data_IF_591115944852
#
_entry.id   IF_591115944852
#
_cell.length_a   1.000
_cell.length_b   1.000
_cell.length_c   1.000
_cell.angle_alpha   90.00
_cell.angle_beta   90.00
_cell.angle_gamma   90.00
#
_symmetry.space_group_name_H-M   'P 1'
#
loop_
_entity.id
_entity.type
_entity.pdbx_description
1 polymer ?
#
# COMPACT_ATOMS: atom_id res chain seq x y z
N UNK A 1 -38.82 22.92 -23.87
CA UNK A 1 -38.50 23.57 -25.03
C UNK A 1 -38.79 24.15 -25.61
N UNK A 2 -37.80 25.21 -26.07
CA UNK A 2 -38.04 26.24 -26.58
C UNK A 2 -38.41 26.06 -27.83
N UNK A 3 -39.42 26.45 -28.72
CA UNK A 3 -39.88 26.11 -29.81
C UNK A 3 -39.54 27.82 -30.69
N UNK A 4 -38.24 27.98 -31.20
CA UNK A 4 -38.08 29.46 -32.37
C UNK A 4 -38.45 29.22 -33.43
N UNK A 5 -39.20 29.76 -33.76
CA UNK A 5 -39.49 30.71 -35.51
C UNK A 5 -38.58 31.30 -36.04
N UNK A 6 -37.90 30.88 -37.23
CA UNK A 6 -36.60 31.73 -37.83
C UNK A 6 -37.52 32.65 -38.81
N UNK A 7 -38.73 33.54 -38.68
CA UNK A 7 -38.92 34.45 -39.30
C UNK A 7 -38.98 35.86 -39.12
N UNK A 8 -37.91 36.15 -38.41
CA UNK A 8 -37.61 37.35 -38.75
C UNK A 8 -36.07 37.94 -38.66
N UNK A 9 -35.67 38.64 -39.36
CA UNK A 9 -34.55 39.28 -39.95
C UNK A 9 -33.81 39.63 -38.13
N UNK A 10 -33.62 39.56 -37.22
CA UNK A 10 -33.23 39.95 -36.02
C UNK A 10 -33.17 38.59 -35.87
N UNK A 11 -33.58 36.91 -36.23
CA UNK A 11 -33.05 35.86 -35.92
C UNK A 11 -31.92 35.12 -36.40
N UNK A 12 -31.22 35.82 -36.21
CA UNK A 12 -29.55 35.74 -36.98
C UNK A 12 -29.31 34.68 -35.82
N UNK A 13 -28.43 33.75 -36.11
CA UNK A 13 -27.44 32.60 -35.24
C UNK A 13 -26.65 33.43 -34.67
N UNK A 14 -26.61 34.03 -33.32
CA UNK A 14 -25.81 34.54 -32.43
C UNK A 14 -25.02 33.49 -31.80
N UNK A 15 -23.97 33.41 -32.02
CA UNK A 15 -23.05 32.10 -31.38
C UNK A 15 -22.91 33.18 -30.17
N UNK A 16 -23.92 33.21 -29.13
CA UNK A 16 -23.38 33.63 -27.61
C UNK A 16 -22.40 33.49 -27.12
N UNK A 17 -21.21 33.79 -26.34
CA UNK A 17 -20.72 33.07 -25.71
C UNK A 17 -21.80 32.89 -24.42
N UNK A 18 -22.10 31.73 -24.37
CA UNK A 18 -23.31 30.84 -22.54
C UNK A 18 -22.39 30.91 -21.63
N UNK A 19 -22.26 32.25 -21.36
CA UNK A 19 -21.58 32.92 -19.67
C UNK A 19 -22.01 32.20 -18.35
N UNK A 20 -22.63 31.24 -18.66
CA UNK A 20 -23.72 30.64 -17.44
C UNK A 20 -22.90 29.16 -17.38
N UNK A 21 -22.38 29.01 -16.34
CA UNK A 21 -22.32 27.44 -16.47
C UNK A 21 -22.98 26.45 -16.29
N UNK A 22 -22.59 25.72 -17.77
CA UNK A 22 -22.96 24.43 -18.10
C UNK A 22 -22.85 23.49 -16.43
N UNK A 23 -23.86 23.35 -16.02
CA UNK A 23 -23.79 22.25 -15.29
C UNK A 23 -23.64 20.89 -16.13
N UNK A 24 -22.18 20.42 -16.13
CA UNK A 24 -22.55 19.01 -16.60
C UNK A 24 -22.66 18.10 -16.87
N UNK A 25 -24.01 17.65 -15.71
CA UNK A 25 -24.74 16.47 -16.20
C UNK A 25 -26.21 17.07 -16.96
N UNK A 26 -26.66 18.85 -17.19
CA UNK A 26 -27.92 19.35 -17.64
C UNK A 26 -27.92 19.24 -19.57
N UNK A 27 -27.33 17.15 -19.89
CA UNK A 27 -27.33 17.37 -21.45
C UNK A 27 -28.63 17.27 -21.96
N UNK A 28 -29.62 17.15 -21.29
CA UNK A 28 -30.76 17.85 -22.07
C UNK A 28 -31.22 18.73 -23.10
N UNK A 29 -30.17 19.77 -22.62
CA UNK A 29 -29.59 20.96 -23.19
C UNK A 29 -29.33 20.99 -24.88
N UNK A 30 -28.32 19.93 -25.00
CA UNK A 30 -27.76 19.42 -26.44
C UNK A 30 -29.05 18.91 -26.87
N UNK A 31 -30.05 19.17 -26.89
CA UNK A 31 -30.93 18.20 -28.19
C UNK A 31 -31.75 19.48 -29.13
N UNK A 32 -30.58 19.27 -30.27
CA UNK A 32 -31.43 20.05 -31.47
C UNK A 32 -31.90 19.75 -32.94
N UNK A 33 -32.87 19.94 -33.18
CA UNK A 33 -33.78 19.40 -34.28
C UNK A 33 -34.54 20.39 -34.97
N UNK A 34 -34.25 20.42 -36.01
CA UNK A 34 -35.15 21.21 -37.21
C UNK A 34 -36.18 20.49 -37.30
N UNK A 35 -37.27 21.00 -37.50
CA UNK A 35 -38.68 20.89 -37.99
C UNK A 35 -39.01 21.54 -39.31
N UNK A 36 -39.85 20.47 -40.24
CA UNK A 36 -40.23 21.67 -41.20
C UNK A 36 -41.65 22.18 -40.40
N UNK A 37 -42.31 22.88 -40.60
CA UNK A 37 -43.77 23.68 -40.48
C UNK A 37 -44.32 24.08 -41.69
N UNK A 38 -45.14 23.56 -42.21
CA UNK A 38 -45.39 23.87 -43.39
C UNK A 38 -46.30 25.56 -43.21
N UNK A 39 -46.04 26.09 -44.25
CA UNK A 39 -46.78 27.77 -43.82
C UNK A 39 -48.26 28.02 -43.88
N UNK A 40 -48.89 28.78 -43.60
CA UNK A 40 -50.04 29.14 -43.39
C UNK A 40 -50.49 29.60 -44.54
N UNK A 41 -51.33 29.24 -45.68
CA UNK A 41 -51.37 30.02 -46.78
C UNK A 41 -53.01 29.65 -47.29
N UNK A 42 -53.42 31.24 -47.41
CA UNK A 42 -54.60 31.55 -48.06
C UNK A 42 -55.25 31.03 -49.59
N UNK A 43 -55.99 30.25 -49.70
CA UNK A 43 -56.65 29.38 -51.16
C UNK A 43 -55.98 30.47 -51.97
N UNK A 44 -56.01 31.72 -52.14
CA UNK A 44 -55.29 32.60 -53.20
C UNK A 44 -53.60 32.73 -53.43
N UNK A 45 -53.33 32.59 -52.40
CA UNK A 45 -51.93 32.72 -52.23
C UNK A 45 -50.91 30.99 -52.77
N UNK A 46 -51.93 30.23 -52.10
CA UNK A 46 -51.11 28.50 -52.10
C UNK A 46 -51.37 28.57 -54.00
N UNK A 47 -52.00 29.09 -55.06
CA UNK A 47 -51.87 28.76 -56.14
C UNK A 47 -50.97 29.19 -56.93
N UNK A 48 -50.01 30.69 -56.38
CA UNK A 48 -48.69 31.00 -56.87
C UNK A 48 -47.60 30.63 -56.33
N UNK A 49 -47.38 30.21 -55.02
CA UNK A 49 -46.65 29.45 -54.52
C UNK A 49 -46.41 28.32 -54.59
N UNK A 50 -45.31 27.51 -54.91
CA UNK A 50 -44.56 25.75 -54.70
C UNK A 50 -43.89 25.82 -54.08
N UNK A 51 -43.87 25.33 -53.19
CA UNK A 51 -42.90 25.10 -52.19
C UNK A 51 -42.66 23.32 -52.66
N UNK A 52 -41.77 23.31 -52.93
CA UNK A 52 -40.59 21.59 -52.93
C UNK A 52 -40.56 21.11 -51.84
N UNK A 53 -41.54 20.41 -50.95
CA UNK A 53 -41.61 19.99 -49.41
C UNK A 53 -40.85 19.17 -49.11
N UNK A 54 -40.47 18.08 -50.09
CA UNK A 54 -39.99 16.83 -49.72
C UNK A 54 -38.56 17.32 -50.83
N UNK A 55 -38.21 18.55 -51.27
CA UNK A 55 -36.43 18.78 -51.31
C UNK A 55 -35.90 19.09 -49.73
N UNK A 56 -37.12 20.10 -49.05
CA UNK A 56 -36.61 21.11 -47.76
C UNK A 56 -36.42 20.12 -46.38
N UNK A 57 -37.63 18.82 -46.69
CA UNK A 57 -37.41 17.94 -45.86
C UNK A 57 -36.21 17.58 -45.80
N UNK A 58 -36.12 16.79 -47.01
CA UNK A 58 -34.45 15.81 -47.40
C UNK A 58 -33.41 17.54 -46.72
N UNK A 59 -33.25 18.19 -46.77
CA UNK A 59 -32.04 18.75 -46.22
C UNK A 59 -32.07 18.99 -44.65
N UNK A 60 -33.49 19.35 -43.91
CA UNK A 60 -33.48 19.09 -43.31
C UNK A 60 -33.25 17.52 -42.09
N UNK A 61 -33.44 16.76 -42.95
CA UNK A 61 -33.13 15.39 -42.70
C UNK A 61 -31.59 15.21 -42.25
N UNK A 62 -30.94 15.51 -43.48
CA UNK A 62 -28.99 15.70 -43.64
C UNK A 62 -28.79 16.87 -42.02
N UNK A 63 -29.34 17.73 -42.10
CA UNK A 63 -28.79 18.78 -41.03
C UNK A 63 -28.76 17.89 -39.49
N UNK A 64 -30.22 17.35 -39.43
CA UNK A 64 -30.57 17.11 -38.34
C UNK A 64 -29.39 15.47 -38.01
N UNK A 65 -29.31 14.88 -38.69
CA UNK A 65 -28.03 14.16 -38.96
C UNK A 65 -26.75 14.41 -38.40
N UNK A 66 -26.01 15.64 -39.40
CA UNK A 66 -24.95 15.75 -38.89
C UNK A 66 -24.48 16.40 -37.47
N UNK A 67 -26.04 17.47 -37.44
CA UNK A 67 -26.04 18.09 -35.94
C UNK A 67 -25.68 16.59 -34.76
N UNK A 68 -27.06 16.28 -34.95
CA UNK A 68 -27.04 14.62 -34.02
C UNK A 68 -25.78 14.15 -33.80
N UNK A 69 -24.73 13.86 -35.23
CA UNK A 69 -23.70 12.86 -34.93
C UNK A 69 -22.17 14.43 -33.83
N UNK A 70 -22.74 15.18 -34.00
CA UNK A 70 -21.91 16.28 -32.96
C UNK A 70 -22.29 16.60 -31.79
N UNK A 71 -23.43 16.47 -32.08
CA UNK A 71 -24.12 16.63 -30.19
C UNK A 71 -23.77 15.75 -29.83
N UNK A 72 -23.82 14.12 -29.93
CA UNK A 72 -23.35 13.01 -29.27
C UNK A 72 -21.83 13.10 -29.14
N UNK A 73 -20.95 13.64 -30.28
CA UNK A 73 -19.42 13.36 -30.38
C UNK A 73 -19.47 15.00 -28.68
N UNK A 74 -20.05 15.63 -28.13
CA UNK A 74 -19.96 16.77 -27.74
C UNK A 74 -20.27 16.18 -26.40
N UNK A 75 -21.59 15.46 -26.56
CA UNK A 75 -21.42 14.25 -25.04
C UNK A 75 -20.36 13.54 -24.82
N UNK A 76 -20.34 12.76 -25.48
CA UNK A 76 -19.07 12.04 -24.95
C UNK A 76 -17.84 12.77 -24.42
N UNK A 77 -17.19 13.40 -25.32
CA UNK A 77 -16.33 14.49 -24.85
C UNK A 77 -16.76 14.91 -22.79
N UNK A 78 -18.08 15.48 -22.97
CA UNK A 78 -18.35 16.10 -21.87
C UNK A 78 -18.21 14.80 -20.60
N UNK A 79 -18.87 13.58 -20.88
CA UNK A 79 -18.82 12.20 -20.10
C UNK A 79 -17.41 12.22 -19.54
N UNK A 80 -16.72 12.01 -20.42
CA UNK A 80 -15.11 11.66 -20.72
C UNK A 80 -14.49 12.77 -19.76
N UNK A 81 -14.58 14.24 -19.69
CA UNK A 81 -14.36 15.45 -18.84
C UNK A 81 -14.36 15.31 -17.21
N UNK A 82 -15.91 14.36 -17.44
CA UNK A 82 -16.55 14.76 -16.14
C UNK A 82 -16.06 12.85 -15.37
N UNK A 83 -15.97 11.74 -16.11
CA UNK A 83 -14.74 10.99 -15.30
C UNK A 83 -13.54 11.35 -14.93
N UNK A 84 -12.86 12.33 -15.89
CA UNK A 84 -11.62 12.37 -15.52
C UNK A 84 -11.70 13.38 -14.29
N UNK A 85 -12.41 14.76 -14.42
CA UNK A 85 -12.93 15.28 -13.04
C UNK A 85 -13.43 14.58 -12.24
N UNK A 86 -13.96 13.81 -12.06
CA UNK A 86 -14.05 12.49 -10.67
C UNK A 86 -13.03 11.83 -9.94
N UNK A 87 -12.29 11.09 -10.91
CA UNK A 87 -10.76 10.72 -10.76
C UNK A 87 -10.16 11.68 -10.42
N UNK A 88 -9.79 12.71 -10.68
CA UNK A 88 -9.08 13.84 -10.05
C UNK A 88 -9.87 14.39 -8.69
N UNK A 89 -11.04 14.32 -9.00
CA UNK A 89 -11.64 15.19 -7.25
C UNK A 89 -11.29 13.62 -6.30
N UNK A 90 -11.50 12.17 -6.54
CA UNK A 90 -11.60 11.39 -5.91
C UNK A 90 -9.63 11.01 -5.56
N UNK A 91 -8.61 11.33 -6.40
CA UNK A 91 -7.43 11.65 -6.46
C UNK A 91 -6.99 12.70 -5.15
N UNK A 92 -7.63 14.29 -5.32
CA UNK A 92 -7.75 14.70 -4.18
C UNK A 92 -8.46 14.99 -3.31
N UNK A 93 -9.51 14.26 -3.13
CA UNK A 93 -10.92 14.15 -2.09
C UNK A 93 -10.55 12.69 -1.40
N UNK A 94 -9.33 12.15 -1.62
CA UNK A 94 -8.42 11.21 -0.89
C UNK A 94 -9.34 11.46 0.34
N UNK A 95 -9.41 11.23 1.69
CA UNK A 95 -10.43 11.57 2.75
C UNK A 95 -8.95 12.45 3.52
N UNK A 96 -8.89 13.81 3.04
CA UNK A 96 -8.28 14.85 4.19
C UNK A 96 -8.76 14.26 5.96
N UNK A 97 -7.76 13.87 6.51
CA UNK A 97 -7.72 13.75 7.70
C UNK A 97 -7.93 15.28 8.43
N UNK A 98 -9.36 14.88 8.77
CA UNK A 98 -9.58 16.66 9.33
C UNK A 98 -8.44 17.18 10.22
N UNK A 99 -8.44 18.40 10.05
CA UNK A 99 -7.12 19.99 10.46
C UNK A 99 -7.53 19.67 12.18
N UNK A 100 -6.39 18.80 12.98
CA UNK A 100 -5.79 19.86 13.84
C UNK A 100 -4.70 19.13 14.63
N UNK A 101 -3.53 19.56 14.94
CA UNK A 101 -2.43 18.76 15.70
C UNK A 101 -1.40 17.78 15.19
N UNK A 102 -0.20 18.44 14.60
CA UNK A 102 1.13 18.66 14.69
C UNK A 102 1.54 17.14 15.64
N UNK A 103 1.79 15.74 14.50
CA UNK A 103 2.79 14.72 14.38
C UNK A 103 3.47 15.11 13.20
N UNK A 104 4.58 14.92 13.34
CA UNK A 104 5.50 15.10 11.88
C UNK A 104 5.03 13.78 11.26
N UNK A 105 5.09 12.61 11.76
CA UNK A 105 4.30 11.14 11.21
C UNK A 105 2.78 11.61 10.44
N UNK A 106 2.02 12.06 10.82
CA UNK A 106 0.56 12.53 10.42
C UNK A 106 0.73 13.73 9.01
N UNK A 107 1.96 14.68 9.21
CA UNK A 107 2.60 15.39 8.04
C UNK A 107 2.76 14.51 6.69
N UNK A 108 3.39 13.36 7.05
CA UNK A 108 4.35 12.80 6.15
C UNK A 108 3.38 11.84 5.20
N UNK A 109 2.22 11.37 6.61
CA UNK A 109 0.86 10.23 6.01
C UNK A 109 0.12 11.09 4.90
N UNK A 110 0.10 12.32 4.97
CA UNK A 110 -0.66 13.40 4.30
C UNK A 110 -0.16 13.48 2.63
N UNK A 111 1.55 14.09 3.23
CA UNK A 111 2.32 14.29 2.40
C UNK A 111 2.30 12.73 0.77
N UNK A 112 2.53 11.70 1.68
CA UNK A 112 2.46 10.23 0.96
C UNK A 112 1.37 9.65 -0.05
N UNK A 113 -0.32 10.18 0.61
CA UNK A 113 -1.28 10.09 0.11
C UNK A 113 -1.87 11.16 -0.93
N UNK A 114 -1.42 12.57 -1.05
CA UNK A 114 -1.51 13.27 -1.62
C UNK A 114 -0.85 12.76 -3.37
N UNK A 115 0.69 12.37 -2.65
CA UNK A 115 1.33 11.53 -3.86
C UNK A 115 0.59 10.70 -4.88
N UNK A 116 -0.05 9.65 -3.88
CA UNK A 116 -0.35 8.17 -4.13
C UNK A 116 -1.98 8.25 -4.03
N UNK A 117 -2.66 9.13 -3.47
CA UNK A 117 -4.08 8.93 -3.71
C UNK A 117 -4.67 7.98 -2.71
N UNK A 118 -5.99 7.58 -3.24
CA UNK A 118 -6.38 6.32 -2.24
C UNK A 118 -5.93 5.25 -2.10
N UNK A 119 -4.93 4.93 -3.29
CA UNK A 119 -4.30 3.79 -3.35
C UNK A 119 -2.83 3.30 -2.24
N UNK A 120 -2.69 3.99 -1.34
CA UNK A 120 -2.30 3.80 -0.42
C UNK A 120 -2.77 3.20 0.85
N UNK A 121 -2.19 2.48 1.31
CA UNK A 121 -2.47 1.84 2.58
C UNK A 121 -1.81 1.52 3.75
N UNK A 122 -1.68 2.32 5.01
CA UNK A 122 -0.76 2.37 6.14
C UNK A 122 -0.49 1.22 7.02
N UNK A 123 0.41 0.50 7.64
CA UNK A 123 -0.13 -0.01 8.68
C UNK A 123 1.06 0.03 9.46
N UNK A 124 0.92 0.62 10.92
CA UNK A 124 1.63 0.46 12.39
C UNK A 124 1.87 -0.52 12.86
N UNK A 125 3.38 -0.66 13.34
CA UNK A 125 3.49 -1.53 14.66
C UNK A 125 2.95 -0.87 15.89
N UNK A 126 1.88 -2.01 17.00
CA UNK A 126 0.99 -1.53 18.30
C UNK A 126 2.78 -0.64 19.15
N UNK A 127 3.40 -1.07 18.69
CA UNK A 127 5.00 -0.27 19.91
C UNK A 127 4.89 1.34 19.31
N UNK A 128 5.15 1.50 17.88
CA UNK A 128 4.78 2.76 17.48
C UNK A 128 3.97 3.92 17.95
N UNK A 129 2.71 3.13 18.66
CA UNK A 129 1.88 3.82 19.47
C UNK A 129 2.81 4.59 20.71
N UNK A 130 3.88 4.10 20.80
CA UNK A 130 3.89 4.58 22.45
C UNK A 130 4.88 6.07 22.03
N UNK A 131 5.50 6.01 20.58
CA UNK A 131 6.50 6.93 20.40
C UNK A 131 6.38 8.10 19.76
N UNK A 132 4.78 8.32 18.91
CA UNK A 132 3.99 8.93 18.50
C UNK A 132 3.25 9.77 18.90
N UNK A 133 3.00 9.56 20.08
CA UNK A 133 2.01 10.02 21.60
C UNK A 133 1.59 11.27 20.82
N UNK A 134 0.07 11.76 20.79
CA UNK A 134 -0.28 12.94 20.56
C UNK A 134 -1.21 13.62 22.06
N UNK A 135 -0.87 14.55 22.38
CA UNK A 135 -1.04 14.42 24.02
C UNK A 135 -2.55 14.77 23.85
N UNK A 136 -3.54 14.06 23.11
CA UNK A 136 -5.05 13.98 23.28
C UNK A 136 -5.26 13.05 22.90
N UNK A 137 -6.23 12.64 24.46
CA UNK A 137 -6.87 11.60 24.96
C UNK A 137 -7.94 10.94 24.23
N UNK A 138 -8.82 12.19 23.59
CA UNK A 138 -10.07 12.08 23.01
C UNK A 138 -9.93 11.14 21.70
N UNK A 139 -8.87 11.39 20.97
CA UNK A 139 -8.55 10.52 19.02
C UNK A 139 -7.83 9.41 19.39
N UNK A 140 -7.70 8.91 20.41
CA UNK A 140 -6.49 7.98 20.63
C UNK A 140 -7.40 6.60 20.90
N UNK A 141 -8.56 6.67 21.47
CA UNK A 141 -8.98 5.58 21.98
C UNK A 141 -9.48 4.58 20.58
N UNK A 142 -9.96 5.21 19.87
CA UNK A 142 -10.88 4.53 18.42
C UNK A 142 -9.87 3.88 17.15
N UNK A 143 -8.46 4.79 17.59
CA UNK A 143 -7.30 4.18 16.79
C UNK A 143 -6.60 2.96 16.98
N UNK A 144 -6.66 2.45 18.42
CA UNK A 144 -6.11 1.47 19.19
C UNK A 144 -7.00 0.14 18.52
N UNK A 145 -8.11 0.60 18.37
CA UNK A 145 -9.00 -0.56 18.32
C UNK A 145 -8.81 -1.26 16.83
N UNK A 146 -8.39 -2.34 16.93
CA UNK A 146 -8.17 -3.12 15.45
C UNK A 146 -9.36 -3.73 15.07
N UNK A 147 -10.30 -3.84 15.81
CA UNK A 147 -11.93 -3.98 14.96
C UNK A 147 -12.33 -2.86 14.10
N UNK A 148 -11.88 -1.48 14.69
CA UNK A 148 -12.20 -0.02 13.90
C UNK A 148 -11.14 -0.25 12.49
N UNK A 149 -9.91 -0.53 12.47
CA UNK A 149 -9.07 -0.39 11.46
C UNK A 149 -9.10 -1.80 10.20
N UNK A 150 -9.36 -2.99 10.53
CA UNK A 150 -10.04 -3.79 9.91
C UNK A 150 -11.35 -3.35 8.72
N UNK A 151 -12.53 -2.98 9.93
CA UNK A 151 -13.42 -2.14 9.59
C UNK A 151 -13.47 -1.13 8.62
N UNK A 152 -12.11 0.06 8.55
CA UNK A 152 -12.58 1.09 7.99
C UNK A 152 -12.24 0.85 6.94
N UNK A 153 -11.12 -0.34 6.39
CA UNK A 153 -10.50 -1.03 5.30
C UNK A 153 -11.54 -1.72 4.98
N UNK A 154 -12.21 -2.45 4.97
CA UNK A 154 -12.91 -3.38 4.25
C UNK A 154 -14.03 -2.22 3.79
N UNK A 155 -14.68 -1.04 4.79
CA UNK A 155 -15.73 -0.17 4.18
C UNK A 155 -15.14 0.73 3.04
N UNK A 156 -13.68 0.87 3.34
CA UNK A 156 -12.67 1.73 1.67
C UNK A 156 -12.92 1.05 0.64
N UNK A 157 -12.46 -0.86 0.76
CA UNK A 157 -11.73 -1.30 -0.61
C UNK A 157 -12.77 -2.48 -0.90
N UNK A 158 -13.79 -2.73 -0.21
CA UNK A 158 -14.65 -3.81 -0.45
C UNK A 158 -15.75 -3.17 -0.32
N UNK A 159 -16.37 -2.96 0.54
CA UNK A 159 -18.00 -2.40 0.45
C UNK A 159 -18.06 -1.83 -0.69
N UNK A 160 -19.04 -1.65 -1.39
CA UNK A 160 -19.50 -0.87 -2.77
C UNK A 160 -20.97 -0.39 -2.76
N UNK A 161 -21.35 0.04 -1.88
CA UNK A 161 -23.06 0.00 -1.39
C UNK A 161 -23.25 1.76 -1.41
N UNK A 162 -23.88 2.26 -1.57
CA UNK A 162 -24.32 3.81 -2.24
C UNK A 162 -24.51 4.34 -0.80
N UNK A 163 -24.00 3.84 0.46
CA UNK A 163 -24.07 4.43 1.99
C UNK A 163 -22.48 4.57 2.25
N UNK A 164 -21.86 3.80 1.50
CA UNK A 164 -20.07 4.03 1.83
C UNK A 164 -19.72 5.29 2.40
N UNK A 165 -19.88 6.17 1.74
CA UNK A 165 -19.55 7.53 1.80
C UNK A 165 -19.68 8.11 3.26
N UNK A 166 -21.41 7.80 3.66
CA UNK A 166 -22.04 8.19 4.49
C UNK A 166 -21.06 7.35 5.82
N UNK A 167 -21.06 6.38 6.13
CA UNK A 167 -20.77 5.13 6.89
C UNK A 167 -19.41 5.41 7.45
N UNK A 168 -18.28 5.90 6.32
CA UNK A 168 -17.35 6.18 6.45
C UNK A 168 -16.99 7.76 6.93
N UNK A 169 -17.95 8.51 6.72
CA UNK A 169 -18.05 10.04 7.60
C UNK A 169 -18.67 9.50 8.93
N UNK A 170 -19.24 8.26 9.50
CA UNK A 170 -20.21 8.15 10.44
C UNK A 170 -18.92 7.58 11.88
N UNK A 171 -18.09 6.95 10.97
CA UNK A 171 -17.47 5.80 11.75
C UNK A 171 -16.30 6.93 12.51
N UNK A 172 -16.06 8.16 11.59
CA UNK A 172 -14.73 8.87 11.87
C UNK A 172 -15.53 10.28 12.69
N UNK A 173 -16.86 10.36 13.10
CA UNK A 173 -17.49 11.37 13.83
C UNK A 173 -17.96 11.14 15.27
N UNK A 174 -17.71 9.98 15.12
CA UNK A 174 -18.36 8.98 16.81
C UNK A 174 -19.46 9.73 17.19
N UNK A 175 -20.47 9.47 16.83
CA UNK A 175 -21.43 9.85 17.33
C UNK A 175 -22.52 8.75 17.87
N UNK A 176 -23.08 8.21 16.33
CA UNK A 176 -24.24 7.01 16.43
C UNK A 176 -23.51 6.45 15.55
N UNK A 177 -22.39 5.05 15.43
CA UNK A 177 -22.13 4.08 14.40
C UNK A 177 -22.56 2.70 14.48
N UNK A 178 -23.39 2.92 13.58
CA UNK A 178 -24.42 1.57 13.55
C UNK A 178 -24.46 0.70 11.63
N UNK A 179 -24.10 -0.20 11.73
CA UNK A 179 -24.34 -0.73 10.65
C UNK A 179 -25.61 -1.26 10.45
N UNK A 180 -26.46 -2.11 9.38
CA UNK A 180 -27.29 -2.25 8.85
C UNK A 180 -27.33 -3.80 9.82
N UNK A 181 -28.43 -4.57 9.81
CA UNK A 181 -28.16 -6.45 9.98
C UNK A 181 -27.55 -7.28 8.89
N UNK A 182 -28.23 -6.67 7.31
CA UNK A 182 -26.99 -6.73 6.45
C UNK A 182 -25.90 -6.48 6.11
N UNK A 183 -24.79 -5.49 6.45
CA UNK A 183 -23.88 -4.84 6.09
C UNK A 183 -23.36 -6.23 7.18
N UNK A 184 -23.43 -5.68 8.43
CA UNK A 184 -22.62 -6.78 9.34
C UNK A 184 -23.28 -8.19 9.16
N UNK A 185 -23.74 -8.75 8.40
CA UNK A 185 -23.75 -10.06 8.01
C UNK A 185 -22.86 -10.31 6.82
N UNK A 186 -22.65 -9.34 6.04
CA UNK A 186 -21.77 -9.65 4.56
C UNK A 186 -19.92 -8.77 5.36
N UNK A 187 -20.40 -8.28 6.19
CA UNK A 187 -19.00 -8.15 6.83
C UNK A 187 -18.36 -9.24 7.70
N UNK A 188 -19.07 -10.28 8.42
CA UNK A 188 -18.73 -11.20 9.10
C UNK A 188 -18.43 -12.17 8.29
N UNK A 189 -19.55 -12.54 7.11
CA UNK A 189 -19.20 -12.97 5.84
C UNK A 189 -17.70 -13.56 5.76
N UNK A 190 -17.29 -11.84 4.84
CA UNK A 190 -16.40 -11.56 4.48
C UNK A 190 -15.01 -12.01 5.45
N UNK A 191 -14.89 -11.89 6.74
CA UNK A 191 -14.04 -12.36 7.80
C UNK A 191 -13.86 -13.77 7.75
N UNK A 192 -14.93 -14.41 7.78
CA UNK A 192 -15.04 -15.75 7.44
C UNK A 192 -14.53 -16.30 6.19
N UNK A 193 -14.63 -15.80 5.18
CA UNK A 193 -14.27 -16.36 3.86
C UNK A 193 -12.68 -16.25 3.68
N UNK A 194 -12.28 -15.03 4.33
CA UNK A 194 -11.07 -15.00 4.63
C UNK A 194 -10.51 -14.77 5.70
N UNK A 195 -10.08 -16.19 6.57
CA UNK A 195 -9.18 -16.85 7.31
C UNK A 195 -8.17 -16.83 6.93
N UNK A 196 -7.29 -16.40 8.13
CA UNK A 196 -5.69 -16.66 8.22
C UNK A 196 -5.17 -17.82 8.44
N UNK A 197 -4.79 -18.15 7.74
CA UNK A 197 -4.13 -19.98 7.60
C UNK A 197 -3.36 -20.08 8.33
N UNK A 198 -2.34 -19.40 8.40
CA UNK A 198 -1.37 -19.36 10.18
C UNK A 198 -1.68 -19.87 11.39
N UNK A 199 -2.97 -19.63 11.68
CA UNK A 199 -4.11 -19.83 12.44
C UNK A 199 -5.17 -20.80 12.02
N UNK A 200 -5.17 -21.01 11.43
CA UNK A 200 -6.51 -22.12 11.00
C UNK A 200 -6.81 -23.14 12.37
N UNK A 201 -5.47 -23.45 12.58
CA UNK A 201 -5.90 -24.80 14.21
C UNK A 201 -5.99 -23.99 15.41
N UNK A 202 -6.35 -22.72 15.35
CA UNK A 202 -6.44 -22.25 16.57
C UNK A 202 -7.95 -21.60 16.62
N UNK A 203 -9.25 -21.03 15.68
CA UNK A 203 -10.24 -21.17 15.99
C UNK A 203 -11.26 -21.49 15.09
N UNK A 204 -12.26 -21.67 15.15
CA UNK A 204 -13.52 -22.27 14.23
C UNK A 204 -14.11 -21.48 13.46
N UNK A 205 -14.40 -20.06 14.20
CA UNK A 205 -15.31 -19.07 13.02
C UNK A 205 -14.78 -17.29 13.86
N UNK A 206 -15.08 -16.59 13.23
CA UNK A 206 -15.34 -14.76 13.43
C UNK A 206 -16.69 -14.88 13.90
N UNK A 207 -16.83 -14.01 14.50
CA UNK A 207 -18.08 -13.04 14.57
C UNK A 207 -18.03 -11.61 15.23
N UNK A 208 -18.87 -11.29 14.42
CA UNK A 208 -18.81 -9.64 14.73
C UNK A 208 -20.11 -9.32 15.69
N UNK A 209 -19.38 -9.01 17.03
CA UNK A 209 -20.79 -8.45 18.17
C UNK A 209 -20.74 -6.98 17.92
N UNK A 210 -22.13 -6.58 17.46
CA UNK A 210 -22.56 -5.35 17.77
C UNK A 210 -23.12 -4.78 18.96
N UNK A 211 -23.22 -3.45 19.35
CA UNK A 211 -23.79 -2.79 19.98
C UNK A 211 -24.03 -1.20 19.89
N UNK A 212 -25.59 -1.06 19.88
CA UNK A 212 -25.86 0.45 19.62
C UNK A 212 -25.00 1.81 20.06
N UNK A 213 -24.46 3.06 18.82
CA UNK A 213 -23.57 4.17 18.77
C UNK A 213 -22.26 3.52 19.55
N UNK A 214 -21.89 1.99 19.30
CA UNK A 214 -20.29 1.71 19.37
C UNK A 214 -20.07 0.71 18.07
N UNK A 215 -18.54 0.84 17.50
CA UNK A 215 -17.71 0.00 16.34
C UNK A 215 -17.92 -1.39 16.93
N UNK A 216 -18.36 -2.34 15.65
CA UNK A 216 -18.37 -3.75 16.31
C UNK A 216 -17.25 -3.95 16.76
N UNK A 217 -17.06 -5.06 17.67
CA UNK A 217 -15.90 -5.84 18.04
C UNK A 217 -16.22 -6.87 16.91
N UNK A 218 -14.50 -7.47 16.71
CA UNK A 218 -14.47 -8.45 16.30
C UNK A 218 -14.28 -9.81 17.12
N UNK A 219 -15.04 -10.70 17.21
CA UNK A 219 -14.74 -11.99 18.18
C UNK A 219 -14.47 -13.58 17.40
N UNK A 220 -13.14 -14.08 18.48
CA UNK A 220 -12.74 -15.40 17.47
C UNK A 220 -13.22 -16.40 18.34
N UNK A 221 -13.67 -16.99 17.64
CA UNK A 221 -14.55 -18.71 18.87
C UNK A 221 -13.10 -19.59 18.68
N UNK A 222 -12.83 -19.89 19.83
CA UNK A 222 -10.99 -20.67 19.17
C UNK A 222 -11.67 -21.95 19.23
N UNK A 223 -11.23 -22.85 19.00
CA UNK A 223 -11.79 -24.28 18.90
C UNK A 223 -11.46 -25.27 20.59
N UNK A 224 -10.83 -24.88 21.53
CA UNK A 224 -11.26 -25.17 22.84
C UNK A 224 -12.32 -24.39 23.69
N UNK A 225 -13.30 -23.98 22.58
CA UNK A 225 -14.75 -23.22 22.75
C UNK A 225 -14.86 -22.10 23.84
N UNK A 226 -13.84 -21.09 23.88
CA UNK A 226 -13.46 -20.28 23.98
C UNK A 226 -13.85 -18.92 23.10
N UNK A 227 -14.42 -17.89 23.63
CA UNK A 227 -15.06 -16.53 22.85
C UNK A 227 -13.63 -15.71 23.34
N UNK A 228 -12.58 -15.06 22.55
CA UNK A 228 -12.24 -13.60 22.69
C UNK A 228 -12.30 -12.84 21.98
N UNK A 229 -12.41 -11.07 22.52
CA UNK A 229 -12.41 -10.41 21.33
C UNK A 229 -10.69 -10.35 20.98
N UNK A 230 -11.28 -9.51 19.37
CA UNK A 230 -9.87 -9.55 18.96
C UNK A 230 -8.89 -8.17 19.90
N UNK A 231 -9.26 -7.48 20.19
CA UNK A 231 -8.64 -6.60 21.16
C UNK A 231 -8.04 -7.05 22.48
N UNK A 232 -8.69 -7.83 22.98
CA UNK A 232 -8.50 -8.91 24.02
C UNK A 232 -6.85 -9.66 23.36
N UNK A 233 -7.01 -9.85 22.83
CA UNK A 233 -5.73 -10.76 22.26
C UNK A 233 -4.18 -10.24 22.59
N UNK A 234 -3.25 -11.08 22.28
CA UNK A 234 -1.73 -10.69 22.74
C UNK A 234 -1.84 -9.42 21.12
N UNK A 235 -0.83 -8.50 21.53
CA UNK A 235 -0.38 -7.63 20.57
C UNK A 235 -0.13 -8.19 19.15
N UNK A 236 1.08 -9.70 19.40
CA UNK A 236 1.39 -9.79 17.77
C UNK A 236 0.48 -10.58 17.15
N UNK A 237 -0.74 -11.07 18.16
CA UNK A 237 -2.55 -11.91 16.98
C UNK A 237 -3.27 -10.73 16.68
N UNK A 238 -2.94 -9.57 17.66
CA UNK A 238 -3.92 -8.33 17.05
C UNK A 238 -2.80 -7.81 15.41
N UNK A 239 -2.31 -7.57 15.34
CA UNK A 239 -1.17 -6.73 14.35
C UNK A 239 -1.33 -7.93 13.17
N UNK A 240 -1.31 -8.87 13.23
CA UNK A 240 -1.26 -10.03 12.34
C UNK A 240 -2.43 -10.15 11.52
N UNK A 241 -3.57 -9.91 12.41
CA UNK A 241 -5.04 -10.53 11.90
C UNK A 241 -5.45 -9.38 11.52
N UNK A 242 -4.99 -7.85 11.81
CA UNK A 242 -4.80 -6.46 10.76
C UNK A 242 -4.14 -6.50 9.97
N UNK A 243 -2.86 -7.00 9.68
CA UNK A 243 -2.23 -7.14 8.36
C UNK A 243 -2.60 -7.83 7.88
N UNK A 244 -3.47 -8.95 8.10
CA UNK A 244 -4.13 -10.21 7.29
C UNK A 244 -5.17 -9.58 6.35
N UNK A 245 -5.58 -8.78 7.19
CA UNK A 245 -7.21 -8.26 6.64
C UNK A 245 -6.77 -7.22 5.55
N UNK A 246 -5.76 -6.52 6.09
CA UNK A 246 -5.42 -5.13 5.18
C UNK A 246 -5.06 -5.96 4.10
N UNK A 247 -3.90 -6.86 3.78
CA UNK A 247 -3.75 -7.34 2.72
C UNK A 247 -4.74 -7.97 1.71
N UNK A 248 -5.34 -8.55 2.27
CA UNK A 248 -6.39 -9.26 1.55
C UNK A 248 -7.29 -7.96 0.20
N UNK A 249 -7.37 -6.82 0.88
CA UNK A 249 -8.14 -5.64 0.57
C UNK A 249 -7.37 -4.95 -0.67
N UNK A 250 -5.82 -5.28 -0.83
CA UNK A 250 -4.40 -5.12 -1.58
C UNK A 250 -5.16 -5.22 -3.29
N UNK A 251 -4.99 -4.14 -3.99
CA UNK A 251 -5.53 -4.62 -5.38
C UNK A 251 -3.90 -4.37 -6.53
N UNK A 252 -3.18 -4.96 -7.42
CA UNK A 252 -2.70 -4.47 -8.64
C UNK A 252 -2.35 -2.91 -8.82
N UNK A 253 -1.26 -2.18 -8.40
CA UNK A 253 -0.92 -1.08 -8.59
C UNK A 253 -1.07 -0.23 -7.16
N UNK A 254 -1.42 -0.62 -5.71
CA UNK A 254 -1.73 -0.10 -4.67
C UNK A 254 0.15 0.12 -3.86
N UNK A 255 -0.19 0.94 -2.91
CA UNK A 255 0.71 1.24 -2.18
C UNK A 255 0.59 0.69 -0.60
N UNK A 256 1.45 -0.30 -0.39
CA UNK A 256 1.41 -0.65 0.94
C UNK A 256 2.49 -0.27 1.95
N UNK A 257 2.76 0.59 3.19
CA UNK A 257 3.26 0.85 3.86
C UNK A 257 3.14 0.36 5.54
N UNK A 258 4.37 -0.41 6.15
CA UNK A 258 3.97 -1.10 7.01
C UNK A 258 5.52 -0.62 8.38
N UNK A 259 4.72 -0.01 9.28
CA UNK A 259 5.92 0.01 10.00
C UNK A 259 6.23 -1.30 10.99
N UNK A 260 7.61 -0.66 11.01
CA UNK A 260 8.53 -2.53 11.50
C UNK A 260 6.93 -3.68 11.93
N UNK A 261 6.79 -4.37 10.77
CA UNK A 261 5.89 -5.35 10.65
C UNK A 261 6.58 -6.58 11.64
N UNK A 262 5.62 -7.41 12.07
CA UNK A 262 5.65 -8.50 12.78
C UNK A 262 6.70 -8.41 13.79
N UNK A 263 6.97 -7.24 14.34
CA UNK A 263 7.69 -7.14 15.57
C UNK A 263 7.51 -7.84 16.91
N UNK A 264 6.24 -7.91 17.14
CA UNK A 264 6.21 -8.79 18.20
C UNK A 264 6.22 -10.24 18.20
N UNK A 265 5.70 -10.78 16.96
CA UNK A 265 5.78 -12.37 16.50
C UNK A 265 6.98 -13.37 16.47
N UNK A 266 7.00 -14.69 17.03
CA UNK A 266 8.28 -15.14 17.00
C UNK A 266 8.94 -15.29 15.33
N UNK A 267 10.27 -15.22 15.31
CA UNK A 267 10.95 -14.94 14.28
C UNK A 267 10.18 -16.07 13.10
N UNK A 268 10.07 -17.32 13.45
CA UNK A 268 9.30 -18.15 12.34
C UNK A 268 8.19 -17.42 11.41
N UNK A 269 7.48 -16.86 12.31
CA UNK A 269 6.12 -15.74 11.44
C UNK A 269 6.55 -14.81 11.03
N UNK A 270 7.57 -14.42 11.52
CA UNK A 270 8.45 -12.86 11.24
C UNK A 270 8.80 -13.54 9.24
N UNK A 271 9.26 -14.58 9.40
CA UNK A 271 9.83 -14.89 7.90
C UNK A 271 8.59 -15.62 7.35
N UNK A 272 7.45 -16.09 7.67
CA UNK A 272 5.81 -15.71 6.83
C UNK A 272 5.53 -14.50 6.40
N UNK A 273 5.38 -13.44 7.30
CA UNK A 273 5.36 -12.49 6.71
C UNK A 273 6.40 -12.08 5.55
N UNK A 274 7.46 -11.83 6.15
CA UNK A 274 8.12 -11.27 4.72
C UNK A 274 7.90 -12.11 3.26
N UNK A 275 7.76 -13.74 3.39
CA UNK A 275 7.40 -14.48 2.18
C UNK A 275 6.02 -13.75 1.86
N UNK A 276 4.58 -13.34 2.45
CA UNK A 276 3.62 -12.69 2.38
C UNK A 276 3.78 -11.10 1.31
N UNK A 277 4.81 -10.53 2.23
CA UNK A 277 4.90 -9.15 1.80
C UNK A 277 5.41 -9.10 0.07
N UNK A 278 6.82 -10.14 0.07
CA UNK A 278 7.03 -10.40 -1.39
C UNK A 278 5.87 -11.03 -2.62
N UNK A 279 5.65 -11.96 -2.09
CA UNK A 279 4.31 -12.06 -2.71
C UNK A 279 3.22 -11.14 -3.07
N UNK A 280 2.84 -10.03 -2.61
CA UNK A 280 2.40 -8.71 -2.77
C UNK A 280 3.11 -8.39 -3.96
N UNK A 281 4.23 -8.25 -3.74
CA UNK A 281 5.13 -7.65 -5.31
C UNK A 281 4.76 -8.52 -6.03
N UNK A 282 4.70 -9.58 -6.27
CA UNK A 282 4.49 -10.17 -7.44
C UNK A 282 3.25 -10.00 -8.24
N UNK A 283 2.44 -9.43 -7.00
CA UNK A 283 0.53 -9.42 -7.77
C UNK A 283 0.38 -7.96 -8.39
N UNK A 284 1.74 -7.11 -8.39
CA UNK A 284 1.71 -5.86 -8.32
C UNK A 284 1.70 -4.92 -7.19
N UNK A 285 1.07 -5.56 -6.33
CA UNK A 285 1.75 -4.04 -5.33
C UNK A 285 3.02 -3.74 -4.78
N UNK A 286 3.02 -2.52 -4.98
CA UNK A 286 3.94 -1.24 -4.33
C UNK A 286 4.04 -1.72 -2.73
N UNK A 287 5.29 -2.27 -2.20
CA UNK A 287 5.33 -2.39 -0.51
C UNK A 287 6.76 -1.51 -0.11
N UNK A 288 6.61 -0.61 0.73
CA UNK A 288 7.69 -0.28 1.14
C UNK A 288 7.16 -0.48 3.19
N UNK A 289 8.11 -0.58 4.11
CA UNK A 289 8.43 -1.29 4.98
C UNK A 289 9.88 -0.95 5.99
N UNK A 290 9.41 -0.18 7.09
CA UNK A 290 10.92 -0.06 7.98
C UNK A 290 11.23 -1.66 8.79
N UNK A 291 12.29 -2.00 8.80
CA UNK A 291 12.72 -3.25 10.08
C UNK A 291 14.17 -2.93 11.05
N UNK A 292 13.52 -3.63 12.33
CA UNK A 292 14.89 -3.70 12.77
C UNK A 292 15.32 -5.08 13.04
N UNK A 293 14.36 -5.87 12.29
CA UNK A 293 14.50 -7.55 12.24
C UNK A 293 15.12 -7.95 10.73
N UNK A 294 16.28 -8.87 11.55
CA UNK A 294 16.82 -9.09 10.32
C UNK A 294 16.09 -10.11 9.80
N UNK A 295 15.50 -11.24 10.06
CA UNK A 295 14.13 -11.87 9.89
C UNK A 295 13.36 -11.49 8.58
N UNK A 296 13.05 -10.34 8.70
CA UNK A 296 12.36 -9.14 7.79
C UNK A 296 13.45 -8.34 6.62
N UNK A 297 14.66 -8.90 6.63
CA UNK A 297 15.12 -8.41 5.32
C UNK A 297 15.46 -9.67 4.16
N UNK A 298 14.98 -9.51 2.86
CA UNK A 298 14.86 -9.61 1.41
C UNK A 298 16.39 -10.16 1.25
N UNK A 299 16.14 -10.91 0.41
CA UNK A 299 17.40 -11.39 -0.36
C UNK A 299 17.75 -10.45 -1.43
N UNK A 300 16.78 -9.40 -2.34
CA UNK A 300 16.88 -8.87 -3.15
C UNK A 300 17.59 -6.88 -1.92
N UNK A 301 18.78 -7.20 -2.29
CA UNK A 301 19.47 -6.07 -1.44
C UNK A 301 19.66 -4.77 -2.22
N UNK A 302 19.36 -4.90 -3.45
CA UNK A 302 18.69 -3.29 -4.34
C UNK A 302 17.55 -2.93 -3.31
N UNK A 303 16.49 -3.26 -2.82
CA UNK A 303 15.31 -2.55 -2.05
C UNK A 303 16.08 -2.42 -0.34
N UNK A 304 17.28 -2.74 -0.13
CA UNK A 304 17.31 -2.61 1.38
C UNK A 304 18.27 -1.08 1.56
N UNK A 305 17.51 -0.74 2.49
CA UNK A 305 18.15 1.10 2.66
C UNK A 305 18.32 0.70 4.03
N UNK A 306 19.76 0.92 4.43
CA UNK A 306 19.92 1.52 5.95
C UNK A 306 20.21 2.76 6.34
N UNK A 307 19.18 2.87 7.53
CA UNK A 307 18.97 4.22 8.54
C UNK A 307 19.79 4.64 9.56
N UNK A 308 20.99 5.02 9.38
CA UNK A 308 21.74 5.27 10.34
C UNK A 308 21.48 6.54 11.58
N UNK A 309 21.70 6.93 13.02
CA UNK A 309 22.10 8.10 13.47
C UNK A 309 23.43 8.76 13.56
N UNK A 310 23.91 9.33 13.07
CA UNK A 310 25.36 10.07 12.79
C UNK A 310 25.01 11.70 13.96
N UNK A 311 26.00 12.03 13.99
CA UNK A 311 26.31 13.54 15.16
C UNK A 311 25.58 14.27 13.90
N UNK A 312 25.32 14.35 12.95
CA UNK A 312 24.73 15.51 12.13
C UNK A 312 23.50 15.34 11.97
N UNK A 313 22.70 13.86 12.32
CA UNK A 313 20.99 13.56 11.67
C UNK A 313 20.97 12.39 11.47
N UNK A 314 19.78 11.87 10.96
CA UNK A 314 19.42 10.71 10.11
C UNK A 314 20.20 10.52 8.76
N UNK A 315 21.12 9.92 8.25
CA UNK A 315 22.05 9.12 7.18
C UNK A 315 21.46 8.13 6.95
N UNK A 316 20.61 7.90 5.15
CA UNK A 316 20.15 6.85 4.36
C UNK A 316 21.68 6.13 3.56
N UNK A 317 22.47 5.17 3.59
CA UNK A 317 22.73 4.32 2.94
C UNK A 317 22.32 3.37 2.17
N UNK A 318 22.67 3.36 0.99
CA UNK A 318 22.66 2.35 0.41
C UNK A 318 23.86 1.82 0.33
N UNK A 319 24.78 1.29 0.85
CA UNK A 319 25.99 0.58 0.83
C UNK A 319 26.03 -0.64 0.41
N UNK A 320 26.52 -0.91 -0.97
CA UNK A 320 27.14 -2.51 -1.29
C UNK A 320 27.29 -3.08 0.09
N UNK A 321 26.56 -3.43 1.05
CA UNK A 321 26.90 -4.01 2.32
C UNK A 321 26.34 -5.70 2.09
N UNK A 322 25.93 -5.70 0.29
CA UNK A 322 25.62 -6.91 -0.38
C UNK A 322 26.56 -8.46 0.32
N UNK A 323 27.60 -8.03 0.62
CA UNK A 323 28.45 -9.20 0.59
C UNK A 323 28.85 -9.51 2.54
N UNK A 324 28.81 -8.75 2.94
CA UNK A 324 28.61 -8.95 4.77
C UNK A 324 27.58 -9.53 5.58
N UNK A 325 26.14 -9.04 5.04
CA UNK A 325 25.23 -10.05 5.39
C UNK A 325 24.12 -10.87 5.02
N UNK A 326 24.71 -11.41 3.46
CA UNK A 326 23.89 -12.24 3.20
C UNK A 326 24.39 -13.87 3.61
N UNK A 327 25.90 -13.24 4.18
CA UNK A 327 26.41 -14.77 5.15
C UNK A 327 25.53 -14.60 6.84
N UNK A 328 24.83 -14.07 7.32
CA UNK A 328 24.76 -13.91 8.41
C UNK A 328 23.09 -14.50 8.59
N UNK A 329 22.74 -15.17 7.97
CA UNK A 329 21.46 -16.16 8.16
C UNK A 329 21.39 -17.58 8.74
N UNK A 330 21.19 -17.52 9.91
CA UNK A 330 21.14 -18.60 10.64
C UNK A 330 21.56 -18.11 12.40
N UNK A 331 20.69 -18.59 13.23
CA UNK A 331 21.59 -18.64 15.07
C UNK A 331 21.76 -17.26 15.34
N UNK A 332 22.75 -17.14 14.79
CA UNK A 332 23.64 -15.77 15.43
C UNK A 332 23.22 -14.43 15.04
N UNK A 333 22.14 -14.29 15.15
CA UNK A 333 21.41 -12.93 14.29
C UNK A 333 21.25 -12.14 15.25
N UNK A 334 21.60 -11.96 16.41
CA UNK A 334 21.34 -11.36 17.83
C UNK A 334 22.32 -10.57 17.88
N UNK A 335 24.11 -10.95 17.31
CA UNK A 335 24.52 -9.90 17.45
C UNK A 335 25.29 -9.16 16.29
N UNK A 336 24.87 -8.92 15.27
CA UNK A 336 25.75 -8.06 14.09
C UNK A 336 26.48 -6.66 14.69
N UNK A 337 25.58 -5.84 15.89
CA UNK A 337 26.36 -4.70 15.71
C UNK A 337 27.58 -4.54 16.66
N UNK A 338 27.43 -6.06 17.43
CA UNK A 338 28.65 -6.13 18.30
C UNK A 338 29.80 -6.87 17.33
N UNK A 339 29.42 -7.73 16.97
CA UNK A 339 30.18 -8.34 15.57
C UNK A 339 30.95 -6.98 14.99
N UNK A 340 30.30 -6.60 14.27
CA UNK A 340 30.92 -5.23 13.54
C UNK A 340 31.89 -4.41 14.12
N UNK A 341 31.46 -3.70 15.23
CA UNK A 341 31.94 -3.40 16.41
C UNK A 341 33.51 -4.20 16.73
N UNK A 342 33.44 -5.38 17.01
CA UNK A 342 34.70 -6.81 17.55
C UNK A 342 35.65 -6.51 16.31
N UNK A 343 35.07 -6.41 15.14
CA UNK A 343 36.09 -6.67 14.08
C UNK A 343 36.35 -5.38 13.51
N UNK A 344 36.02 -4.07 13.85
CA UNK A 344 36.64 -2.59 13.63
C UNK A 344 37.10 -2.81 15.10
N UNK A 345 37.53 -2.96 15.87
CA UNK A 345 38.49 -2.53 17.18
C UNK A 345 39.14 -4.16 17.38
N UNK A 346 39.18 -5.06 17.14
CA UNK A 346 39.67 -6.29 16.99
C UNK A 346 41.52 -6.18 16.88
N UNK A 347 41.86 -7.00 17.26
CA UNK A 347 43.12 -7.04 16.62
C UNK A 347 43.11 -8.14 15.57
N UNK A 348 43.82 -7.64 14.39
CA UNK A 348 43.81 -8.42 13.26
C UNK A 348 44.40 -9.14 12.71
N UNK A 349 45.60 -8.91 13.48
CA UNK A 349 46.98 -10.31 13.54
C UNK A 349 46.08 -11.53 14.64
N UNK A 350 45.61 -11.34 15.20
CA UNK A 350 44.75 -12.34 16.01
C UNK A 350 43.61 -12.73 15.61
N UNK A 351 42.73 -12.23 15.24
CA UNK A 351 41.37 -12.71 14.32
C UNK A 351 42.19 -13.25 13.16
N UNK A 352 43.13 -12.98 12.58
CA UNK A 352 43.57 -14.10 11.33
C UNK A 352 43.90 -14.93 11.72
N UNK A 353 45.01 -15.43 12.87
CA UNK A 353 45.49 -16.54 13.37
C UNK A 353 44.39 -17.65 13.80
N UNK A 354 43.22 -16.89 14.74
CA UNK A 354 42.26 -18.10 14.83
C UNK A 354 41.44 -18.31 13.66
N UNK A 355 41.48 -17.90 12.94
CA UNK A 355 40.92 -18.47 11.50
C UNK A 355 41.36 -19.77 10.80
N UNK A 356 43.22 -18.94 11.01
CA UNK A 356 44.03 -20.36 10.51
C UNK A 356 43.55 -21.24 11.55
N UNK A 357 43.52 -21.65 12.62
CA UNK A 357 43.41 -22.39 13.62
C UNK A 357 42.39 -23.35 12.81
N UNK A 358 41.14 -22.31 13.51
CA UNK A 358 39.38 -23.02 12.58
C UNK A 358 39.96 -23.76 11.46
N UNK A 359 40.57 -23.50 10.68
CA UNK A 359 40.28 -24.09 8.92
C UNK A 359 40.87 -25.27 9.18
N UNK A 360 42.46 -25.09 10.03
CA UNK A 360 42.97 -26.06 9.60
C UNK A 360 42.57 -27.93 11.22
N UNK A 361 41.86 -26.49 12.09
CA UNK A 361 41.50 -27.84 12.83
C UNK A 361 39.93 -29.02 12.55
N UNK A 362 39.19 -27.86 11.67
CA UNK A 362 38.13 -29.16 10.90
C UNK A 362 38.97 -29.47 9.62
N UNK A 363 39.68 -28.83 9.02
CA UNK A 363 39.88 -29.14 7.11
C UNK A 363 41.18 -30.61 7.36
N UNK A 364 42.26 -30.33 8.41
CA UNK A 364 43.63 -31.23 8.08
C UNK A 364 43.90 -30.56 7.08
N UNK A 365 44.05 -30.33 6.11
CA UNK A 365 44.83 -30.04 4.94
C UNK A 365 44.50 -28.91 4.75
N UNK A 366 45.34 -27.71 3.61
CA UNK A 366 45.35 -26.36 3.73
C UNK A 366 44.72 -26.42 1.88
N UNK A 367 45.12 -27.64 1.31
CA UNK A 367 44.39 -27.59 0.38
C UNK A 367 42.90 -28.07 0.00
N UNK A 368 42.81 -29.02 0.96
CA UNK A 368 40.72 -29.52 1.13
C UNK A 368 40.30 -28.21 1.97
N UNK A 369 41.06 -26.85 2.55
CA UNK A 369 40.08 -26.06 3.04
C UNK A 369 40.04 -24.73 1.79
N UNK A 370 41.03 -24.98 1.26
CA UNK A 370 41.02 -24.00 -0.30
C UNK A 370 40.08 -24.23 -0.72
N UNK A 371 39.79 -25.42 -1.14
CA UNK A 371 38.71 -25.83 -2.13
C UNK A 371 37.37 -25.79 -1.25
N UNK A 372 37.00 -26.09 -0.28
CA UNK A 372 36.04 -26.33 0.34
C UNK A 372 35.16 -24.93 0.72
N UNK A 373 36.33 -23.74 0.92
CA UNK A 373 36.21 -22.54 1.49
C UNK A 373 35.91 -21.44 0.52
N UNK A 374 36.40 -22.42 -1.47
CA UNK A 374 35.98 -20.87 -2.13
C UNK A 374 37.51 -20.21 -1.74
N UNK A 375 38.66 -20.37 -1.67
CA UNK A 375 39.36 -19.41 -1.44
C UNK A 375 41.16 -19.87 -2.03
N UNK A 376 42.08 -19.49 -2.46
CA UNK A 376 43.35 -19.46 -2.23
C UNK A 376 43.86 -19.80 -1.30
N UNK A 377 45.00 -21.25 -1.63
CA UNK A 377 45.90 -21.29 -0.61
C UNK A 377 46.75 -20.51 -0.07
N UNK A 378 47.49 -19.42 -0.63
CA UNK A 378 47.84 -18.29 -0.74
C UNK A 378 47.56 -17.06 0.37
N UNK A 379 46.02 -17.11 0.41
CA UNK A 379 44.56 -16.54 0.89
C UNK A 379 44.80 -17.15 2.95
N UNK A 380 44.78 -18.58 2.56
CA UNK A 380 44.90 -19.20 3.97
C UNK A 380 46.12 -18.99 4.50
N UNK A 381 46.98 -19.45 3.69
CA UNK A 381 48.72 -19.33 4.11
C UNK A 381 48.91 -17.70 5.05
N UNK A 382 48.45 -16.88 4.22
CA UNK A 382 48.44 -15.30 4.77
C UNK A 382 48.18 -15.43 5.89
N UNK A 383 46.94 -16.07 6.76
CA UNK A 383 46.55 -15.99 8.22
C UNK A 383 47.80 -16.55 9.34
N UNK A 384 48.35 -17.73 8.85
CA UNK A 384 49.36 -18.55 9.67
C UNK A 384 50.40 -17.06 11.05
N UNK A 385 50.30 -17.89 12.14
CA UNK A 385 51.44 -17.09 12.90
C UNK A 385 52.80 -17.00 12.33
N UNK A 386 53.72 -15.75 12.70
CA UNK A 386 54.90 -15.03 12.58
C UNK A 386 54.78 -14.94 10.91
N UNK A 387 53.86 -14.92 10.54
CA UNK A 387 54.05 -13.87 8.48
C UNK A 387 54.79 -12.56 8.45
N UNK A 388 55.52 -12.06 7.74
CA UNK A 388 56.19 -11.56 7.17
C UNK A 388 55.28 -10.27 6.66
N UNK A 389 54.87 -9.03 7.48
CA UNK A 389 53.79 -8.16 7.46
C UNK A 389 53.62 -7.42 5.75
N UNK A 390 54.74 -7.91 5.04
CA UNK A 390 54.59 -7.99 3.57
C UNK A 390 53.88 -8.69 3.06
N UNK A 391 53.33 -9.98 3.96
CA UNK A 391 52.66 -11.27 3.26
C UNK A 391 51.02 -11.17 3.83
N UNK A 392 51.34 -10.53 5.09
CA UNK A 392 50.20 -10.74 5.79
C UNK A 392 49.14 -9.78 5.16
N UNK A 393 47.37 -10.63 5.29
CA UNK A 393 46.52 -10.05 4.49
C UNK A 393 45.44 -10.70 6.20
N UNK A 394 44.87 -9.21 6.52
CA UNK A 394 43.81 -9.90 7.56
C UNK A 394 42.72 -10.24 6.73
N UNK A 395 41.86 -11.49 7.52
CA UNK A 395 40.67 -12.03 6.50
C UNK A 395 39.76 -10.84 6.54
N UNK A 396 38.99 -11.01 5.44
CA UNK A 396 37.83 -9.87 5.44
C UNK A 396 36.43 -10.81 6.68
N UNK A 397 35.53 -9.84 6.79
CA UNK A 397 34.48 -9.99 7.94
C UNK A 397 33.97 -11.04 7.17
N UNK A 398 33.47 -11.24 5.60
CA UNK A 398 33.08 -12.22 5.03
C UNK A 398 33.52 -13.36 5.20
N UNK A 399 34.69 -13.70 4.78
CA UNK A 399 35.67 -14.97 5.27
C UNK A 399 36.07 -15.63 6.62
N UNK A 400 35.66 -14.61 7.41
CA UNK A 400 35.49 -14.88 9.24
C UNK A 400 34.01 -15.89 9.45
N UNK A 401 32.92 -15.33 8.70
CA UNK A 401 32.18 -15.89 8.60
C UNK A 401 31.46 -16.80 7.71
N UNK A 402 32.41 -17.32 7.06
CA UNK A 402 32.18 -18.14 5.96
C UNK A 402 33.17 -19.59 7.04
N UNK A 403 34.41 -18.89 7.89
CA UNK A 403 35.14 -20.05 8.40
C UNK A 403 33.88 -20.74 9.24
N UNK A 404 33.16 -19.22 10.27
CA UNK A 404 32.14 -20.04 11.16
C UNK A 404 31.33 -20.87 11.14
N UNK A 405 30.46 -20.53 9.86
CA UNK A 405 29.86 -21.49 9.19
C UNK A 405 29.99 -22.78 9.14
N UNK A 406 30.93 -22.95 8.24
CA UNK A 406 31.93 -23.86 7.76
C UNK A 406 32.47 -24.95 8.72
N UNK A 407 33.08 -24.37 9.41
CA UNK A 407 33.91 -25.31 10.66
C UNK A 407 32.76 -25.14 12.40
N UNK A 408 32.10 -24.80 11.91
CA UNK A 408 30.85 -25.23 12.98
C UNK A 408 31.17 -24.01 14.41
N UNK A 409 32.30 -22.89 13.81
CA UNK A 409 32.95 -22.29 15.30
C UNK A 409 32.05 -21.10 15.27
N UNK A 410 32.11 -20.40 17.09
CA UNK A 410 31.78 -19.24 17.23
C UNK A 410 32.19 -18.04 16.20
N UNK A 411 31.47 -17.26 16.11
CA UNK A 411 32.23 -16.33 15.57
C UNK A 411 32.60 -15.16 16.23
N UNK A 412 31.64 -14.76 17.40
CA UNK A 412 32.46 -14.27 18.30
C UNK A 412 33.71 -14.69 18.92
N UNK A 413 34.26 -16.08 18.89
CA UNK A 413 35.51 -16.29 18.96
C UNK A 413 36.54 -16.37 18.11
N UNK A 414 36.24 -16.19 16.89
CA UNK A 414 36.90 -16.07 15.66
C UNK A 414 37.56 -14.02 15.49
N UNK A 415 36.64 -13.66 15.95
CA UNK A 415 36.71 -11.78 15.90
C UNK A 415 37.56 -11.82 17.42
#
# INVERSE_FOLDING_TARGET
>A
SLSQSFNTEDNSLSFGYVYNYINLNDTERLSFQLRYIKPDLAPFEAKFITVNETAIKREITKINKATKESCDRITSLLNEIDERANRLKEALTGEQLTPENNGTFYKFVREVQRCVGSKCSFLRNESSDIIFKSDERGQEFYRNDKSYIILETYLNKVYDKADKEDLLKQIKTEKDFSLTDAALCEFEEYLNSNLPKFEEDMYDSISVEHSKGKIPSIVLHEKFGETVALNSTSAGRRWYFTYYFMKNTLRPGDLFIVDEPAAMLHPIAQKEVMRELLELQTNGIKVIYSTHSPYLVPDDWNSVHFVTMEQHGTAVTQENCNDLLKQVIGGDIFNLQEILEKYQKGDKEATANRCYRSVIDCYKSIETAADELNLSVETIESWRKNISSKKFRCPKLETIITIASKTNSDISELL
#
